data_IF_942042576776
#
_entry.id   IF_942042576776
#
_cell.length_a   1.000
_cell.length_b   1.000
_cell.length_c   1.000
_cell.angle_alpha   90.00
_cell.angle_beta   90.00
_cell.angle_gamma   90.00
#
_symmetry.space_group_name_H-M   'P 1'
#
loop_
_entity.id
_entity.type
_entity.pdbx_description
1 polymer ?
#
# COMPACT_ATOMS: atom_id res chain seq x y z
N UNK A 1 18.18 -24.20 -29.06
CA UNK A 1 16.62 -24.36 -29.34
C UNK A 1 15.37 -23.55 -28.08
N UNK A 2 14.95 -22.72 -28.92
CA UNK A 2 13.70 -22.07 -27.98
C UNK A 2 13.74 -20.87 -27.44
N UNK A 3 13.89 -19.41 -27.80
CA UNK A 3 14.09 -18.31 -27.36
C UNK A 3 12.50 -18.03 -27.20
N UNK A 4 11.91 -18.33 -26.06
CA UNK A 4 10.07 -17.94 -25.36
C UNK A 4 10.11 -16.31 -25.44
N UNK A 5 11.12 -15.68 -25.86
CA UNK A 5 11.02 -13.95 -26.05
C UNK A 5 9.92 -13.72 -26.45
N UNK A 6 8.72 -14.01 -25.62
CA UNK A 6 7.19 -13.01 -26.59
C UNK A 6 6.18 -12.66 -25.09
N UNK A 7 6.42 -12.61 -24.06
CA UNK A 7 5.57 -11.93 -23.15
C UNK A 7 6.21 -10.24 -22.78
N UNK A 8 5.23 -9.34 -23.80
CA UNK A 8 6.15 -8.03 -23.49
C UNK A 8 6.55 -7.42 -22.23
N UNK A 9 7.60 -6.53 -22.58
CA UNK A 9 8.05 -5.91 -21.32
C UNK A 9 7.27 -5.11 -20.56
N UNK A 10 6.37 -6.10 -19.71
CA UNK A 10 5.60 -5.70 -18.96
C UNK A 10 6.08 -5.78 -17.44
N UNK A 11 5.98 -4.81 -16.50
CA UNK A 11 6.43 -5.42 -14.72
C UNK A 11 4.93 -5.37 -14.31
N UNK A 12 4.44 -6.31 -13.30
CA UNK A 12 3.67 -5.64 -12.53
C UNK A 12 3.81 -4.95 -11.13
N UNK A 13 3.48 -4.04 -10.97
CA UNK A 13 3.93 -2.99 -9.72
C UNK A 13 2.49 -3.58 -8.45
N UNK A 14 2.80 -4.34 -7.65
CA UNK A 14 1.49 -4.52 -6.97
C UNK A 14 2.25 -3.03 -5.95
N UNK A 15 1.05 -2.29 -5.26
CA UNK A 15 0.71 -0.90 -4.54
C UNK A 15 0.38 -2.07 -3.27
N UNK A 16 2.00 -1.75 -2.63
CA UNK A 16 1.50 -2.13 -0.70
C UNK A 16 1.01 -0.75 0.06
N UNK A 17 -0.40 -0.03 0.31
CA UNK A 17 -0.90 0.69 1.12
C UNK A 17 0.13 0.37 2.15
N UNK A 18 0.88 1.50 3.03
CA UNK A 18 1.39 1.18 4.29
C UNK A 18 0.67 2.59 5.12
N UNK A 19 0.09 2.50 6.17
CA UNK A 19 -0.42 3.52 7.03
C UNK A 19 0.68 4.72 7.19
N UNK A 20 0.80 5.91 7.01
CA UNK A 20 1.27 7.43 7.73
C UNK A 20 1.04 7.80 8.66
N UNK A 21 1.71 7.70 9.56
CA UNK A 21 1.73 7.64 11.46
C UNK A 21 1.29 9.73 11.55
N UNK A 22 0.31 10.54 11.04
CA UNK A 22 0.73 11.88 10.74
C UNK A 22 -0.24 12.49 11.75
N UNK A 23 -1.33 11.58 12.58
CA UNK A 23 -2.04 11.96 13.54
C UNK A 23 -2.25 11.41 15.30
N UNK A 24 -2.15 11.83 16.05
CA UNK A 24 -2.83 11.37 17.34
C UNK A 24 -4.06 10.83 17.05
N UNK A 25 -3.96 9.98 16.67
CA UNK A 25 -5.33 8.49 16.86
C UNK A 25 -5.79 8.37 17.66
N UNK A 26 -7.05 8.48 17.99
CA UNK A 26 -7.61 8.00 19.79
C UNK A 26 -7.19 6.64 19.78
N UNK A 27 -7.20 6.29 21.05
CA UNK A 27 -7.01 4.84 21.23
C UNK A 27 -7.87 3.76 20.74
N UNK A 28 -8.87 4.24 20.11
CA UNK A 28 -9.91 3.32 19.44
C UNK A 28 -10.04 3.44 18.07
N UNK A 29 -9.07 4.26 17.56
CA UNK A 29 -8.69 4.24 15.96
C UNK A 29 -7.61 3.73 15.97
N UNK A 30 -6.76 3.70 16.98
CA UNK A 30 -5.84 2.71 16.58
C UNK A 30 -5.89 1.19 17.03
N UNK A 31 -6.99 1.26 17.79
CA UNK A 31 -7.46 -0.49 18.11
C UNK A 31 -7.94 -0.62 16.51
N UNK A 32 -8.73 -0.40 15.94
CA UNK A 32 -9.50 -0.71 15.01
C UNK A 32 -8.90 -0.73 13.60
N UNK A 33 -7.68 0.07 13.58
CA UNK A 33 -6.20 0.04 12.58
C UNK A 33 -4.90 -0.76 13.01
N UNK A 34 -4.83 -1.50 14.03
CA UNK A 34 -4.71 -2.57 14.39
C UNK A 34 -5.43 -3.74 14.07
N UNK A 35 -6.65 -3.54 14.14
CA UNK A 35 -7.20 -5.07 13.88
C UNK A 35 -7.41 -5.23 12.01
N UNK A 36 -7.24 -3.98 11.29
CA UNK A 36 -7.13 -3.78 9.93
C UNK A 36 -6.09 -4.63 9.65
N UNK A 37 -5.04 -3.85 10.41
CA UNK A 37 -3.62 -4.72 9.93
C UNK A 37 -3.37 -6.14 10.03
N UNK A 38 -3.69 -6.69 11.45
CA UNK A 38 -3.94 -7.93 11.80
C UNK A 38 -4.62 -8.97 10.44
N UNK A 39 -6.21 -8.48 9.94
CA UNK A 39 -6.47 -9.49 8.67
C UNK A 39 -6.23 -9.15 7.52
N UNK A 40 -4.96 -8.00 7.34
CA UNK A 40 -4.40 -7.79 6.15
C UNK A 40 -3.15 -9.17 6.23
N UNK A 41 -2.61 -9.19 7.40
CA UNK A 41 -1.72 -10.21 7.37
C UNK A 41 -1.97 -11.48 7.92
N UNK A 42 -3.35 -12.03 7.60
CA UNK A 42 -4.18 -13.40 7.46
C UNK A 42 -3.94 -13.71 6.32
N UNK A 43 -4.49 -12.69 5.23
CA UNK A 43 -5.03 -12.98 3.86
C UNK A 43 -3.60 -13.27 3.09
N UNK A 44 -3.81 -13.59 2.02
CA UNK A 44 -2.86 -14.53 1.46
C UNK A 44 -2.41 -13.37 0.25
N UNK A 45 -1.17 -13.28 0.04
CA UNK A 45 -0.69 -12.03 -0.50
C UNK A 45 -1.39 -12.38 -2.29
N UNK A 46 -1.46 -10.99 -2.49
CA UNK A 46 -2.18 -10.69 -3.89
C UNK A 46 -1.67 -10.91 -5.01
N UNK A 47 -0.03 -11.48 -5.01
CA UNK A 47 0.41 -12.03 -6.09
C UNK A 47 0.43 -13.74 -6.66
N UNK A 48 -0.01 -14.12 -5.25
CA UNK A 48 -1.00 -15.53 -5.03
C UNK A 48 -2.25 -15.54 -5.54
N UNK A 49 -2.73 -14.76 -5.43
CA UNK A 49 -4.69 -14.20 -6.19
C UNK A 49 -4.63 -14.31 -7.58
N UNK A 50 -3.37 -13.60 -8.12
CA UNK A 50 -3.51 -13.34 -9.46
C UNK A 50 -3.16 -14.42 -10.84
N UNK A 51 -2.32 -15.09 -10.08
CA UNK A 51 -1.59 -16.44 -10.77
C UNK A 51 -0.41 -15.88 -11.23
N UNK A 52 0.41 -14.74 -11.01
CA UNK A 52 0.95 -14.53 -11.80
C UNK A 52 2.84 -15.04 -11.43
N UNK A 53 3.62 -14.68 -12.26
CA UNK A 53 4.94 -15.53 -12.18
C UNK A 53 5.68 -14.72 -11.34
N UNK A 54 5.97 -15.14 -10.12
CA UNK A 54 6.85 -14.29 -8.94
C UNK A 54 7.96 -13.75 -9.29
N UNK A 55 8.37 -14.11 -10.85
CA UNK A 55 9.56 -13.43 -11.60
C UNK A 55 9.08 -12.18 -12.36
N UNK A 56 8.09 -12.00 -12.45
CA UNK A 56 7.23 -10.72 -12.93
C UNK A 56 6.60 -9.48 -12.17
N UNK A 57 7.20 -9.40 -11.07
CA UNK A 57 6.22 -9.15 -9.89
C UNK A 57 6.77 -8.06 -9.18
N UNK A 58 6.93 -7.05 -8.80
CA UNK A 58 7.57 -6.23 -8.07
C UNK A 58 6.63 -5.50 -6.80
N UNK A 59 7.05 -5.57 -6.06
CA UNK A 59 6.05 -4.48 -4.43
C UNK A 59 6.60 -3.53 -4.11
N UNK A 60 5.66 -2.19 -4.39
CA UNK A 60 6.08 -1.17 -4.07
C UNK A 60 4.91 -0.83 -2.56
N UNK A 61 5.97 0.27 -1.96
CA UNK A 61 5.34 0.45 -0.63
C UNK A 61 5.02 2.12 -0.70
N UNK A 62 3.23 2.33 -0.70
CA UNK A 62 3.03 3.57 -1.05
C UNK A 62 2.26 4.40 0.60
N UNK A 63 2.43 5.49 0.79
CA UNK A 63 2.01 5.83 1.83
C UNK A 63 0.78 6.15 1.81
N UNK A 64 -0.05 5.62 2.90
CA UNK A 64 -1.94 6.25 2.25
C UNK A 64 -1.46 7.47 3.83
N UNK A 65 -2.13 8.69 3.62
CA UNK A 65 -2.57 9.16 4.69
C UNK A 65 -3.93 9.42 5.01
N UNK A 66 -4.13 8.90 6.05
CA UNK A 66 -5.78 8.92 7.09
C UNK A 66 -5.91 9.74 7.29
N UNK A 67 -7.26 10.53 7.03
CA UNK A 67 -8.02 11.63 7.59
C UNK A 67 -7.94 13.11 6.85
N UNK A 68 -9.49 13.91 7.12
CA UNK A 68 -9.54 15.12 6.11
C UNK A 68 -7.81 15.72 6.43
N UNK A 69 -7.44 16.24 6.17
CA UNK A 69 -6.09 17.11 6.11
C UNK A 69 -6.53 18.33 6.69
N UNK A 70 -6.57 19.08 7.88
CA UNK A 70 -6.80 20.16 8.44
C UNK A 70 -6.22 21.01 7.55
N UNK A 71 -7.22 21.62 6.69
CA UNK A 71 -6.95 22.93 5.89
C UNK A 71 -6.65 24.05 7.20
N UNK A 72 -4.87 23.76 7.32
CA UNK A 72 -4.14 24.80 7.66
C UNK A 72 -4.32 26.06 6.87
N UNK A 73 -4.84 26.72 7.81
CA UNK A 73 -4.80 28.30 7.32
C UNK A 73 -3.53 29.16 7.23
N UNK A 74 -3.25 28.91 6.53
CA UNK A 74 -1.52 29.91 6.75
C UNK A 74 -1.63 31.42 6.75
N UNK A 75 -1.38 31.73 8.02
CA UNK A 75 -1.78 33.66 8.18
C UNK A 75 -0.36 34.14 7.78
N UNK A 76 -0.24 34.86 6.79
CA UNK A 76 1.36 35.28 6.25
C UNK A 76 1.62 36.24 7.82
N UNK A 77 2.81 36.25 8.42
CA UNK A 77 3.30 37.29 9.12
C UNK A 77 4.10 37.96 8.21
N UNK A 78 3.66 38.87 8.28
CA UNK A 78 4.78 40.18 7.86
C UNK A 78 6.28 39.80 8.59
#
# INVERSE_FOLDING_TARGET
MIDNKNVGDFKFIILEEVISKERKLSNWDNLIMSFKIFIKKINVSPEKWFGIDTSIVEVEKVPITIGRIKKIKLKRVN
#
